data_IF_048630096973
#
_entry.id   IF_048630096973
#
_cell.length_a   1.000
_cell.length_b   1.000
_cell.length_c   1.000
_cell.angle_alpha   90.00
_cell.angle_beta   90.00
_cell.angle_gamma   90.00
#
_symmetry.space_group_name_H-M   'P 1'
#
loop_
_entity.id
_entity.type
_entity.pdbx_description
1 polymer ?
#
# COMPACT_ATOMS: atom_id res chain seq x y z
N UNK A 1 -48.47 4.78 33.78
CA UNK A 1 -47.28 5.39 32.53
C UNK A 1 -46.09 5.70 32.49
N UNK A 2 -45.24 4.73 33.02
CA UNK A 2 -44.15 5.64 33.14
C UNK A 2 -43.18 5.77 32.03
N UNK A 3 -42.41 6.86 31.74
CA UNK A 3 -41.94 7.79 30.91
C UNK A 3 -40.68 7.21 30.86
N UNK A 4 -40.89 6.74 29.38
CA UNK A 4 -39.79 5.66 29.16
C UNK A 4 -38.43 6.45 28.40
N UNK A 5 -37.90 7.04 28.74
CA UNK A 5 -36.65 7.78 28.31
C UNK A 5 -35.57 6.95 28.63
N UNK A 6 -35.33 6.40 28.03
CA UNK A 6 -33.76 5.83 27.84
C UNK A 6 -32.85 6.23 28.31
N UNK A 7 -32.36 6.87 29.23
CA UNK A 7 -31.11 7.79 29.19
C UNK A 7 -29.96 6.87 28.41
N UNK A 8 -29.58 7.51 27.42
CA UNK A 8 -28.24 7.48 26.70
C UNK A 8 -27.30 8.02 27.76
N UNK A 9 -26.32 7.45 27.91
CA UNK A 9 -25.46 7.63 28.80
C UNK A 9 -24.68 8.38 28.18
N UNK A 10 -23.91 9.47 29.20
CA UNK A 10 -23.43 10.50 28.73
C UNK A 10 -21.97 10.23 27.58
N UNK A 11 -21.23 8.82 27.76
CA UNK A 11 -20.36 8.28 26.81
C UNK A 11 -21.16 8.14 25.42
N UNK A 12 -22.16 7.88 25.51
CA UNK A 12 -22.77 7.47 24.21
C UNK A 12 -23.38 8.80 23.46
N UNK A 13 -24.11 9.83 24.48
CA UNK A 13 -24.37 11.33 23.64
C UNK A 13 -22.90 11.83 23.45
N UNK A 14 -21.74 11.65 24.24
CA UNK A 14 -20.25 11.96 23.85
C UNK A 14 -19.81 11.64 22.48
N UNK A 15 -19.77 10.25 22.24
CA UNK A 15 -19.81 9.58 21.06
C UNK A 15 -20.37 10.13 19.52
N UNK A 16 -22.26 10.11 19.92
CA UNK A 16 -22.89 10.18 19.18
C UNK A 16 -22.55 11.89 18.54
N UNK A 17 -22.14 12.82 19.47
CA UNK A 17 -21.72 14.03 19.28
C UNK A 17 -20.84 14.32 18.27
N UNK A 18 -19.32 13.22 18.64
CA UNK A 18 -18.24 13.91 18.39
C UNK A 18 -18.12 13.15 16.84
N UNK A 19 -19.12 11.81 16.56
CA UNK A 19 -18.92 11.30 15.59
C UNK A 19 -20.00 12.40 14.00
N UNK A 20 -20.77 12.93 14.87
CA UNK A 20 -21.77 14.09 13.69
C UNK A 20 -21.03 15.39 13.68
N UNK A 21 -19.46 16.04 14.69
CA UNK A 21 -19.43 16.78 14.67
C UNK A 21 -17.81 16.31 13.19
N UNK A 22 -17.67 14.90 13.80
CA UNK A 22 -16.91 14.75 12.31
C UNK A 22 -17.70 14.79 11.24
N UNK A 23 -18.70 13.69 10.84
CA UNK A 23 -19.89 14.57 9.72
C UNK A 23 -19.67 15.74 9.35
N UNK A 24 -20.17 16.55 10.18
CA UNK A 24 -19.93 17.91 9.95
C UNK A 24 -18.73 18.58 8.94
N UNK A 25 -17.89 18.21 9.61
CA UNK A 25 -16.52 18.94 9.52
C UNK A 25 -15.89 18.43 7.69
N UNK A 26 -16.31 17.09 8.05
CA UNK A 26 -16.13 16.21 6.58
C UNK A 26 -16.82 17.28 5.70
N UNK A 27 -18.34 17.03 5.89
CA UNK A 27 -19.52 17.83 4.47
C UNK A 27 -18.32 19.24 4.93
N UNK A 28 -18.14 20.11 5.56
CA UNK A 28 -17.37 21.57 5.16
C UNK A 28 -16.08 21.37 4.59
N UNK A 29 -15.38 20.41 5.12
CA UNK A 29 -14.27 19.77 4.54
C UNK A 29 -14.44 19.47 2.78
N UNK A 30 -15.58 18.64 2.64
CA UNK A 30 -15.90 18.30 0.79
C UNK A 30 -16.57 19.83 -0.19
N UNK A 31 -16.52 20.67 0.56
CA UNK A 31 -17.28 21.79 -0.02
C UNK A 31 -16.13 22.34 0.03
N UNK A 32 -14.81 22.47 0.94
CA UNK A 32 -13.81 23.42 0.91
C UNK A 32 -12.57 22.87 -0.41
N UNK A 33 -12.84 21.49 -0.70
CA UNK A 33 -12.09 20.74 -2.06
C UNK A 33 -12.82 20.55 -3.09
N UNK A 34 -14.31 21.02 -2.96
CA UNK A 34 -14.76 21.11 -4.62
C UNK A 34 -14.70 22.25 -5.28
N UNK A 35 -14.82 23.26 -3.86
CA UNK A 35 -15.03 24.63 -4.74
C UNK A 35 -13.23 25.62 -4.81
N UNK A 36 -12.32 24.72 -3.85
CA UNK A 36 -10.82 25.33 -3.79
C UNK A 36 -10.54 26.47 -3.01
N UNK A 37 -11.64 26.08 -1.53
CA UNK A 37 -11.50 26.96 -0.71
C UNK A 37 -10.51 26.56 0.42
N UNK A 38 -9.80 27.98 1.22
CA UNK A 38 -9.24 27.62 1.82
C UNK A 38 -9.91 27.47 3.61
N UNK A 39 -10.37 27.11 3.88
CA UNK A 39 -11.50 27.15 4.80
C UNK A 39 -10.70 26.41 6.01
N UNK A 40 -10.61 27.43 7.67
CA UNK A 40 -10.73 27.47 8.89
C UNK A 40 -11.33 27.31 9.99
N UNK A 41 -11.14 26.08 11.05
CA UNK A 41 -12.05 26.27 11.69
C UNK A 41 -11.07 27.01 12.82
N UNK A 42 -12.15 28.03 13.19
CA UNK A 42 -11.18 28.83 14.38
C UNK A 42 -11.72 28.39 15.44
N UNK A 43 -11.28 28.19 16.52
CA UNK A 43 -11.35 27.58 18.19
C UNK A 43 -10.74 28.64 18.60
N UNK A 44 -11.35 29.66 19.58
CA UNK A 44 -10.40 30.39 20.32
C UNK A 44 -9.18 30.19 20.72
N UNK A 45 -7.99 30.75 20.24
CA UNK A 45 -6.47 29.72 20.25
C UNK A 45 -5.99 29.24 19.18
N UNK A 46 -6.99 28.88 18.80
CA UNK A 46 -6.32 27.78 17.91
C UNK A 46 -7.26 27.58 16.21
N UNK A 47 -6.09 27.59 15.32
CA UNK A 47 -6.38 27.73 13.87
C UNK A 47 -6.29 25.96 13.08
N UNK A 48 -7.68 25.40 13.25
CA UNK A 48 -7.26 23.87 12.30
C UNK A 48 -7.84 24.34 10.90
N UNK A 49 -6.51 23.95 10.14
CA UNK A 49 -7.20 23.58 8.80
C UNK A 49 -8.17 22.72 8.45
N UNK A 50 -8.46 22.83 7.52
CA UNK A 50 -9.54 22.05 6.79
C UNK A 50 -9.17 20.46 5.80
N UNK A 51 -8.91 19.46 5.73
CA UNK A 51 -8.52 18.81 4.91
C UNK A 51 -9.22 19.26 3.57
N UNK A 52 -7.84 19.46 2.60
CA UNK A 52 -7.68 20.27 1.09
C UNK A 52 -7.78 18.85 0.24
N UNK A 53 -8.18 17.58 0.41
CA UNK A 53 -7.89 16.36 -0.79
C UNK A 53 -9.12 15.96 -0.15
N UNK A 54 -9.24 14.67 -1.18
CA UNK A 54 -10.77 14.03 -1.31
C UNK A 54 -10.27 12.86 0.20
N UNK A 55 -9.24 12.52 0.59
CA UNK A 55 -8.89 11.22 0.64
C UNK A 55 -9.15 11.49 2.29
N UNK A 56 -8.80 12.80 2.64
CA UNK A 56 -9.02 13.42 3.78
C UNK A 56 -10.40 13.57 4.15
N UNK A 57 -11.07 14.25 3.44
CA UNK A 57 -12.84 14.58 3.74
C UNK A 57 -12.99 12.99 3.54
N UNK A 58 -12.94 12.24 3.01
CA UNK A 58 -13.34 10.42 3.18
C UNK A 58 -12.89 10.02 4.70
N UNK A 59 -11.79 9.94 4.79
CA UNK A 59 -11.03 9.58 5.70
C UNK A 59 -12.17 10.14 7.39
N UNK A 60 -11.90 11.32 7.65
CA UNK A 60 -13.15 12.26 8.25
C UNK A 60 -14.38 11.43 8.32
N UNK A 61 -14.62 11.51 7.50
CA UNK A 61 -16.56 11.31 7.46
C UNK A 61 -16.32 9.72 7.78
N UNK A 62 -15.79 8.21 7.38
CA UNK A 62 -15.34 7.32 7.51
C UNK A 62 -15.35 6.94 9.31
N UNK A 63 -14.54 8.05 9.64
CA UNK A 63 -14.33 7.67 11.39
C UNK A 63 -15.96 8.20 11.87
N UNK A 64 -16.18 9.32 11.09
CA UNK A 64 -17.98 9.65 12.27
C UNK A 64 -18.94 8.76 11.81
N UNK A 65 -19.05 8.18 10.59
CA UNK A 65 -19.82 6.77 10.36
C UNK A 65 -19.14 6.02 11.43
N UNK A 66 -17.73 5.57 11.77
CA UNK A 66 -18.03 4.66 12.40
C UNK A 66 -18.31 4.39 14.14
N UNK A 67 -17.44 5.63 14.66
CA UNK A 67 -18.05 6.29 16.03
C UNK A 67 -19.25 5.91 16.15
N UNK A 68 -20.60 6.94 15.45
CA UNK A 68 -21.96 6.83 15.30
C UNK A 68 -22.66 5.21 15.08
N UNK A 69 -21.99 4.72 14.25
CA UNK A 69 -22.80 3.03 13.67
C UNK A 69 -22.18 2.33 15.14
N UNK A 70 -21.26 2.09 15.66
CA UNK A 70 -20.58 1.43 17.00
C UNK A 70 -21.53 1.73 18.31
N UNK A 71 -21.53 3.10 18.77
CA UNK A 71 -22.75 3.76 19.39
C UNK A 71 -24.08 3.32 19.29
N UNK A 72 -24.55 3.17 18.26
CA UNK A 72 -26.10 2.63 17.80
C UNK A 72 -26.04 1.15 18.30
N UNK A 73 -25.19 0.52 17.31
CA UNK A 73 -25.03 -1.10 17.79
C UNK A 73 -25.14 -1.22 18.88
N UNK A 74 -24.27 -0.48 19.72
CA UNK A 74 -24.31 -0.79 21.24
C UNK A 74 -25.60 -0.67 21.65
N UNK A 75 -26.15 0.23 21.32
CA UNK A 75 -27.61 0.82 21.74
C UNK A 75 -28.53 -0.30 21.88
N UNK A 76 -28.53 -1.04 20.51
CA UNK A 76 -29.39 -2.12 19.99
C UNK A 76 -28.97 -3.46 20.74
N UNK A 77 -27.80 -3.94 20.73
CA UNK A 77 -27.11 -5.13 21.41
C UNK A 77 -27.97 -4.75 22.91
N UNK A 78 -28.18 -3.74 23.77
CA UNK A 78 -28.31 -3.40 24.57
C UNK A 78 -29.71 -3.19 24.86
N UNK A 79 -31.00 -3.35 23.86
CA UNK A 79 -32.03 -3.44 23.69
C UNK A 79 -32.27 -4.92 23.97
N UNK A 80 -31.79 -5.33 23.39
CA UNK A 80 -32.00 -7.04 22.34
C UNK A 80 -31.70 -7.85 24.14
N UNK A 81 -30.45 -7.53 24.61
CA UNK A 81 -29.97 -7.93 26.01
C UNK A 81 -31.07 -8.07 27.17
N UNK A 82 -31.40 -6.62 27.23
CA UNK A 82 -32.13 -6.56 28.31
C UNK A 82 -33.81 -7.36 27.61
N UNK A 83 -34.32 -7.21 26.68
CA UNK A 83 -35.77 -8.00 26.37
C UNK A 83 -35.52 -9.53 26.52
N UNK A 84 -34.39 -9.65 26.79
CA UNK A 84 -34.00 -11.33 26.47
C UNK A 84 -33.94 -11.25 27.63
N UNK A 85 -34.40 -10.85 29.40
CA UNK A 85 -34.41 -11.21 30.40
C UNK A 85 -35.06 -12.51 30.88
N UNK A 86 -34.74 -12.99 31.66
CA UNK A 86 -34.80 -14.58 31.95
C UNK A 86 -34.61 -15.68 31.53
N UNK A 87 -34.16 -15.41 30.06
CA UNK A 87 -33.52 -16.46 28.88
C UNK A 87 -31.94 -16.38 28.50
N UNK A 88 -31.43 -16.95 29.84
CA UNK A 88 -29.92 -16.93 29.31
C UNK A 88 -28.95 -17.21 28.22
N UNK A 89 -29.97 -18.35 27.39
CA UNK A 89 -29.30 -18.69 26.41
C UNK A 89 -29.49 -17.67 25.39
N UNK A 90 -30.51 -17.25 25.16
CA UNK A 90 -30.80 -16.00 24.59
C UNK A 90 -29.81 -15.00 24.46
N UNK A 91 -29.38 -14.60 25.98
CA UNK A 91 -28.72 -13.14 26.41
C UNK A 91 -27.21 -13.53 25.83
N UNK A 92 -26.56 -15.11 25.99
CA UNK A 92 -25.36 -15.59 25.66
C UNK A 92 -25.07 -15.61 23.70
N UNK A 93 -26.28 -15.69 23.35
CA UNK A 93 -26.85 -15.81 21.45
C UNK A 93 -26.53 -14.31 21.25
N UNK A 94 -27.03 -13.30 21.79
CA UNK A 94 -26.85 -11.96 21.86
C UNK A 94 -25.28 -11.42 21.96
N UNK A 95 -25.18 -11.57 22.61
CA UNK A 95 -23.65 -11.24 23.24
C UNK A 95 -22.98 -12.28 22.34
N UNK A 96 -22.61 -13.35 22.11
CA UNK A 96 -21.94 -14.06 21.51
C UNK A 96 -22.01 -13.72 19.44
N UNK A 97 -23.03 -13.17 19.09
CA UNK A 97 -23.71 -13.14 17.53
C UNK A 97 -22.88 -10.87 17.69
N UNK A 98 -23.23 -10.23 18.50
CA UNK A 98 -22.33 -9.15 18.83
C UNK A 98 -20.94 -9.22 18.70
N UNK A 99 -20.37 -10.04 19.62
CA UNK A 99 -18.76 -10.22 19.21
C UNK A 99 -18.11 -10.57 17.76
N UNK A 100 -19.08 -11.66 17.34
CA UNK A 100 -18.61 -11.95 16.03
C UNK A 100 -19.47 -10.97 14.93
N UNK A 101 -19.97 -9.86 14.96
CA UNK A 101 -20.35 -9.07 14.18
C UNK A 101 -18.89 -7.89 14.48
N UNK A 102 -18.40 -7.36 15.96
CA UNK A 102 -17.93 -7.15 15.47
C UNK A 102 -16.34 -7.59 15.07
N UNK A 103 -16.14 -8.58 15.48
CA UNK A 103 -14.80 -9.04 15.08
C UNK A 103 -14.38 -9.25 13.10
N UNK A 104 -16.02 -9.13 12.68
CA UNK A 104 -16.02 -9.75 10.88
C UNK A 104 -15.71 -7.86 10.86
N UNK A 105 -16.50 -7.15 11.30
CA UNK A 105 -16.38 -5.62 11.07
C UNK A 105 -15.04 -4.78 10.93
N UNK A 106 -14.47 -5.38 12.01
CA UNK A 106 -12.80 -4.92 12.10
C UNK A 106 -11.72 -5.01 11.19
N UNK A 107 -12.02 -6.83 11.18
CA UNK A 107 -11.17 -7.41 9.91
C UNK A 107 -11.48 -6.62 8.49
N UNK A 108 -12.85 -6.52 8.06
CA UNK A 108 -13.20 -5.76 7.03
C UNK A 108 -12.62 -4.72 7.42
N UNK A 109 -12.78 -3.43 8.13
CA UNK A 109 -11.49 -2.36 8.19
C UNK A 109 -10.55 -2.44 8.12
N UNK A 110 -9.88 -3.07 8.69
CA UNK A 110 -8.05 -3.57 8.43
C UNK A 110 -7.88 -4.05 6.81
N UNK A 111 -8.67 -4.91 6.49
CA UNK A 111 -8.64 -5.27 4.80
C UNK A 111 -8.50 -4.10 4.46
N UNK A 112 -9.65 -3.10 4.25
CA UNK A 112 -9.59 -1.78 3.76
C UNK A 112 -8.84 -1.17 4.11
N UNK A 113 -8.36 -0.73 5.12
CA UNK A 113 -6.95 0.11 5.32
C UNK A 113 -5.74 -0.01 4.60
N UNK A 114 -5.56 -1.67 4.78
CA UNK A 114 -4.05 -2.10 4.41
C UNK A 114 -4.47 -2.28 2.72
N UNK A 115 -5.43 -2.74 2.30
CA UNK A 115 -6.03 -2.19 0.57
C UNK A 115 -5.70 -0.78 0.20
N UNK A 116 -6.21 0.58 0.66
CA UNK A 116 -5.97 1.99 0.78
C UNK A 116 -4.51 1.78 0.61
N UNK A 117 -3.59 1.40 1.37
CA UNK A 117 -2.11 1.62 1.74
C UNK A 117 -1.29 1.66 0.59
N UNK A 118 -1.57 0.23 0.60
CA UNK A 118 -0.60 -0.86 -0.27
C UNK A 118 -0.82 -1.22 -1.68
N UNK A 119 -2.26 -0.47 -1.83
CA UNK A 119 -3.01 -1.02 -3.04
C UNK A 119 -3.81 -2.24 -3.05
N UNK A 120 -3.14 -3.23 -2.14
CA UNK A 120 -3.74 -4.73 -2.38
C UNK A 120 -3.25 -5.38 -1.17
N UNK A 121 -4.38 -6.50 -0.35
CA UNK A 121 -3.66 -7.34 0.12
C UNK A 121 -2.42 -8.77 -0.11
N UNK A 122 -2.49 -8.35 -1.55
CA UNK A 122 -1.15 -9.04 -2.23
C UNK A 122 0.21 -8.40 -1.95
N UNK A 123 -0.27 -7.37 -2.78
CA UNK A 123 1.20 -6.30 -2.26
C UNK A 123 1.37 -5.70 -0.73
N UNK A 124 0.44 -5.88 0.46
CA UNK A 124 0.85 -6.05 1.63
C UNK A 124 1.65 -6.89 1.80
N UNK A 125 1.13 -8.51 1.50
CA UNK A 125 2.06 -9.70 1.91
C UNK A 125 2.93 -9.62 1.15
N UNK A 126 3.18 -9.28 0.00
CA UNK A 126 4.22 -9.26 -1.26
C UNK A 126 5.66 -8.59 -0.08
N UNK A 127 5.10 -7.12 0.38
CA UNK A 127 5.81 -6.01 1.44
C UNK A 127 6.51 -7.09 2.47
N UNK A 128 5.56 -7.59 3.17
CA UNK A 128 6.31 -8.67 4.73
C UNK A 128 6.70 -9.71 4.04
N UNK A 129 7.15 -10.38 3.12
CA UNK A 129 7.39 -11.12 2.60
C UNK A 129 7.00 -12.90 2.91
N UNK A 130 5.73 -12.54 3.48
CA UNK A 130 4.84 -13.74 3.96
C UNK A 130 4.05 -14.58 2.91
N UNK A 131 5.03 -15.84 2.39
CA UNK A 131 5.30 -16.42 1.07
C UNK A 131 3.71 -17.47 1.37
N UNK A 132 2.78 -17.40 2.35
CA UNK A 132 2.32 -18.30 2.67
C UNK A 132 0.70 -17.22 1.88
N UNK A 133 0.71 -16.22 2.49
CA UNK A 133 -0.08 -15.48 2.28
C UNK A 133 -0.55 -14.91 0.85
N UNK A 134 1.13 -14.82 0.53
CA UNK A 134 1.40 -14.32 -0.96
C UNK A 134 0.57 -15.60 -2.25
N UNK A 135 1.11 -16.87 -1.37
CA UNK A 135 0.49 -17.71 -2.27
C UNK A 135 -1.28 -18.22 -2.07
N UNK A 136 -1.61 -17.34 -1.02
CA UNK A 136 -3.17 -17.78 -0.96
C UNK A 136 -3.62 -16.52 -1.52
N UNK A 137 -3.33 -15.63 -1.57
CA UNK A 137 -3.64 -14.47 -2.74
C UNK A 137 -3.65 -14.48 -4.06
N UNK A 138 -2.23 -15.03 -4.76
CA UNK A 138 -2.10 -15.46 -5.69
C UNK A 138 -3.26 -16.68 -6.51
N UNK A 139 -3.95 -17.65 -5.56
CA UNK A 139 -4.87 -18.36 -5.97
C UNK A 139 -6.32 -18.03 -5.97
N UNK A 140 -6.33 -16.82 -5.63
CA UNK A 140 -7.81 -16.17 -6.09
C UNK A 140 -7.92 -15.90 -6.90
N UNK A 141 -6.47 -15.70 -7.90
CA UNK A 141 -6.59 -15.56 -9.24
C UNK A 141 -7.07 -13.48 -9.47
N UNK A 142 -5.90 -12.55 -8.86
CA UNK A 142 -5.56 -11.61 -8.66
C UNK A 142 -5.79 -10.81 -9.92
N UNK A 143 -6.03 -9.63 -10.27
CA UNK A 143 -6.03 -8.89 -11.37
C UNK A 143 -4.99 -8.19 -11.65
N UNK A 144 -4.76 -7.42 -13.15
CA UNK A 144 -3.38 -7.30 -13.29
C UNK A 144 -2.73 -5.90 -12.86
N UNK A 145 -3.66 -5.24 -12.15
CA UNK A 145 -3.35 -4.01 -10.95
C UNK A 145 -2.91 -4.41 -9.61
N UNK A 146 -3.48 -5.92 -9.07
CA UNK A 146 -3.17 -6.13 -7.47
C UNK A 146 -1.68 -6.91 -8.13
N UNK A 147 -1.49 -7.63 -9.11
CA UNK A 147 -0.21 -8.17 -9.28
C UNK A 147 1.24 -7.10 -9.69
N UNK A 148 0.65 -5.81 -10.92
CA UNK A 148 1.37 -4.34 -10.77
C UNK A 148 2.07 -3.68 -9.04
N UNK A 149 1.49 -3.76 -8.49
CA UNK A 149 1.37 -3.04 -7.00
C UNK A 149 2.28 -4.23 -6.18
N UNK A 150 1.90 -5.41 -6.29
CA UNK A 150 2.60 -5.88 -5.44
C UNK A 150 3.91 -6.46 -6.17
N UNK A 151 4.29 -6.29 -7.35
CA UNK A 151 5.63 -6.83 -7.76
C UNK A 151 6.57 -5.08 -7.05
N UNK A 152 5.82 -4.03 -7.43
CA UNK A 152 6.20 -2.84 -7.05
C UNK A 152 6.90 -2.81 -5.43
N UNK A 153 5.76 -3.56 -4.42
CA UNK A 153 6.14 -3.75 -3.19
C UNK A 153 6.98 -4.54 -2.95
N UNK A 154 7.14 -5.54 -3.60
CA UNK A 154 7.85 -6.83 -3.64
C UNK A 154 9.65 -6.19 -3.45
N UNK A 155 9.86 -5.22 -5.16
CA UNK A 155 10.98 -4.60 -5.35
C UNK A 155 11.31 -3.52 -4.17
N UNK A 156 10.47 -2.61 -3.34
CA UNK A 156 10.76 -1.59 -2.38
C UNK A 156 11.25 -2.48 -1.39
N UNK A 157 10.37 -3.10 -0.59
CA UNK A 157 11.45 -4.34 0.06
C UNK A 157 12.21 -4.95 0.45
N UNK A 158 12.44 -5.28 -1.33
CA UNK A 158 13.32 -6.31 -2.02
C UNK A 158 13.44 -8.11 -1.05
N UNK A 159 12.20 -8.40 -1.51
CA UNK A 159 11.73 -9.65 -1.10
C UNK A 159 11.89 -10.39 -2.75
N UNK A 160 12.88 -10.87 -2.51
CA UNK A 160 13.10 -11.84 -3.93
C UNK A 160 12.24 -12.82 -4.15
N UNK A 161 12.02 -13.60 -2.85
CA UNK A 161 11.06 -14.93 -2.86
C UNK A 161 9.63 -14.16 -2.84
N UNK A 162 8.90 -13.33 -2.50
CA UNK A 162 7.91 -12.51 -3.02
C UNK A 162 7.83 -12.64 -4.43
N UNK A 163 9.06 -12.14 -5.25
CA UNK A 163 8.64 -11.89 -7.03
C UNK A 163 8.97 -13.39 -7.45
N UNK A 164 9.83 -14.15 -7.14
CA UNK A 164 9.49 -15.52 -7.40
C UNK A 164 8.04 -15.64 -7.94
N UNK A 165 7.23 -15.91 -6.79
CA UNK A 165 6.12 -16.42 -6.58
C UNK A 165 5.10 -15.41 -7.42
N UNK A 166 5.40 -14.02 -7.37
CA UNK A 166 4.58 -13.02 -8.51
C UNK A 166 5.14 -13.49 -10.14
N UNK A 167 5.98 -13.67 -10.19
CA UNK A 167 6.73 -13.91 -12.04
C UNK A 167 5.48 -15.17 -11.93
N UNK A 168 6.10 -16.54 -11.19
CA UNK A 168 5.26 -17.66 -11.46
C UNK A 168 3.87 -17.47 -11.96
N UNK A 169 3.32 -16.76 -11.10
CA UNK A 169 1.45 -17.00 -11.13
C UNK A 169 1.77 -15.80 -13.06
N UNK A 170 2.29 -15.13 -13.49
CA UNK A 170 2.31 -14.13 -14.70
C UNK A 170 2.82 -12.48 -14.40
N UNK A 171 2.81 -12.44 -13.12
CA UNK A 171 3.50 -10.95 -13.15
C UNK A 171 3.74 -10.15 -13.93
N UNK A 172 4.32 -9.29 -14.37
CA UNK A 172 5.85 -9.13 -15.38
C UNK A 172 5.88 -7.76 -14.22
N UNK A 173 7.83 -6.59 -14.76
CA UNK A 173 7.70 -6.04 -14.36
C UNK A 173 7.32 -4.44 -14.79
N UNK A 174 6.36 -4.18 -15.90
CA UNK A 174 6.16 -3.46 -16.77
C UNK A 174 4.95 -2.38 -16.14
N UNK A 175 4.74 -2.07 -14.80
CA UNK A 175 4.08 -1.70 -14.28
C UNK A 175 2.49 -1.04 -14.87
N UNK A 176 2.26 -1.85 -16.02
CA UNK A 176 1.18 -1.27 -17.01
C UNK A 176 0.25 -0.59 -16.64
N UNK A 177 -0.59 -0.98 -15.33
CA UNK A 177 -1.62 0.00 -15.20
C UNK A 177 -1.32 1.25 -14.20
N UNK A 178 -0.25 1.54 -14.16
CA UNK A 178 0.04 3.02 -14.16
C UNK A 178 0.34 4.03 -15.05
N UNK A 179 0.32 5.22 -14.94
CA UNK A 179 0.37 5.98 -16.11
C UNK A 179 2.22 6.31 -16.74
N UNK A 180 2.64 6.42 -18.04
CA UNK A 180 3.98 6.04 -18.34
C UNK A 180 4.61 7.32 -17.78
N UNK A 181 4.41 8.01 -17.58
CA UNK A 181 5.43 8.83 -16.60
C UNK A 181 5.98 8.41 -15.11
N UNK A 182 4.90 7.61 -14.96
CA UNK A 182 5.12 7.24 -13.15
C UNK A 182 5.71 6.10 -13.38
N UNK A 183 5.66 5.27 -14.13
CA UNK A 183 6.18 3.86 -14.82
C UNK A 183 8.13 3.75 -14.11
N UNK A 184 8.39 2.44 -13.14
CA UNK A 184 9.87 2.88 -13.63
C UNK A 184 9.83 1.39 -13.08
N UNK A 185 11.35 0.92 -13.76
CA UNK A 185 11.92 -0.73 -13.43
C UNK A 185 12.32 -1.01 -11.86
N UNK A 186 11.01 -2.24 -11.80
CA UNK A 186 11.26 -2.88 -10.03
C UNK A 186 12.54 -3.26 -10.20
N UNK A 187 14.00 -3.58 -11.17
CA UNK A 187 14.82 -4.02 -10.57
C UNK A 187 15.79 -2.82 -10.47
N UNK A 188 15.39 -1.85 -10.61
CA UNK A 188 16.44 -0.73 -10.05
C UNK A 188 16.84 -0.50 -8.55
N UNK A 189 18.27 -0.78 -8.29
CA UNK A 189 18.35 -0.21 -6.98
C UNK A 189 18.38 -1.79 -6.53
N UNK A 190 18.41 -2.80 -6.56
CA UNK A 190 17.80 -3.79 -5.81
C UNK A 190 18.82 -4.51 -5.25
N UNK A 191 18.98 -5.58 -4.02
CA UNK A 191 20.16 -6.40 -4.08
C UNK A 191 20.32 -8.06 -5.57
N UNK A 192 21.30 -7.80 -5.86
CA UNK A 192 21.69 -9.21 -6.39
C UNK A 192 21.00 -10.14 -6.33
N UNK A 193 20.34 -10.47 -5.02
CA UNK A 193 19.69 -11.73 -5.12
C UNK A 193 17.89 -11.30 -5.78
N UNK A 194 17.57 -10.12 -5.61
CA UNK A 194 16.26 -9.64 -6.25
C UNK A 194 16.49 -9.69 -7.88
N UNK A 195 17.51 -9.53 -8.13
CA UNK A 195 18.21 -9.20 -9.96
C UNK A 195 18.27 -10.64 -10.23
N UNK A 196 18.64 -11.49 -9.75
CA UNK A 196 18.79 -12.81 -9.97
C UNK A 196 17.92 -13.87 -10.15
N UNK A 197 16.88 -13.70 -9.31
CA UNK A 197 15.64 -14.31 -9.51
C UNK A 197 14.61 -13.60 -10.72
N UNK A 198 14.59 -11.99 -11.14
CA UNK A 198 14.08 -11.60 -11.79
C UNK A 198 14.40 -12.43 -13.39
N UNK A 199 15.86 -12.15 -13.38
CA UNK A 199 16.29 -12.71 -14.46
C UNK A 199 16.32 -14.31 -14.90
N UNK A 200 15.95 -15.09 -13.54
CA UNK A 200 15.72 -16.32 -13.57
C UNK A 200 14.21 -16.92 -14.17
N UNK A 201 13.68 -16.07 -13.79
CA UNK A 201 12.20 -15.69 -14.51
C UNK A 201 12.05 -15.29 -15.70
N UNK A 202 12.90 -14.81 -16.31
CA UNK A 202 12.85 -14.45 -17.89
C UNK A 202 12.82 -12.66 -18.22
N UNK A 203 12.90 -11.76 -17.21
CA UNK A 203 12.92 -10.79 -17.07
C UNK A 203 13.91 -9.98 -18.06
N UNK A 204 13.13 -9.58 -19.13
CA UNK A 204 14.20 -8.93 -20.49
C UNK A 204 13.88 -7.33 -20.18
N UNK A 205 15.13 -6.77 -21.14
CA UNK A 205 14.83 -4.88 -21.17
C UNK A 205 13.31 -4.66 -21.13
N UNK A 206 12.58 -5.33 -22.12
CA UNK A 206 10.94 -5.32 -22.83
C UNK A 206 9.76 -5.05 -21.70
N UNK A 207 10.56 -5.74 -20.30
CA UNK A 207 9.67 -6.01 -19.38
C UNK A 207 9.62 -5.16 -18.27
N UNK A 208 10.61 -4.01 -18.69
CA UNK A 208 10.47 -3.21 -17.89
C UNK A 208 10.56 -1.71 -18.28
N UNK A 209 9.85 -1.25 -17.66
CA UNK A 209 9.98 0.69 -18.04
C UNK A 209 11.50 1.15 -17.96
N UNK A 210 11.56 1.96 -19.00
CA UNK A 210 13.03 2.16 -19.08
C UNK A 210 13.90 1.15 -18.87
N UNK A 211 13.99 0.21 -19.33
CA UNK A 211 14.51 -1.22 -19.02
C UNK A 211 16.06 -0.73 -19.53
N UNK A 212 16.15 -0.46 -20.76
CA UNK A 212 17.65 0.01 -21.66
C UNK A 212 18.33 0.55 -20.66
N UNK A 213 18.05 1.26 -19.62
CA UNK A 213 19.30 2.11 -18.86
C UNK A 213 19.11 1.47 -17.63
N UNK A 214 18.89 0.32 -17.12
CA UNK A 214 18.85 -0.28 -16.01
C UNK A 214 20.59 -1.10 -15.58
N UNK A 215 21.37 -0.85 -16.79
CA UNK A 215 22.72 -1.63 -16.14
C UNK A 215 23.56 0.20 -16.10
N UNK A 216 23.16 1.42 -16.22
CA UNK A 216 23.35 2.29 -15.76
C UNK A 216 22.61 3.35 -14.21
N UNK A 217 21.77 2.53 -14.04
CA UNK A 217 20.81 3.07 -12.79
C UNK A 217 21.98 2.05 -11.81
N UNK A 218 22.06 0.51 -12.20
CA UNK A 218 23.00 -0.37 -11.14
C UNK A 218 24.10 0.20 -10.66
N UNK A 219 24.85 0.95 -11.68
CA UNK A 219 26.44 1.59 -11.39
C UNK A 219 25.38 2.89 -10.78
N UNK A 220 25.16 3.73 -11.24
CA UNK A 220 24.49 5.29 -10.65
C UNK A 220 23.85 4.69 -8.88
N UNK A 221 23.21 3.85 -9.03
CA UNK A 221 22.63 4.25 -7.44
C UNK A 221 23.25 2.52 -6.33
N UNK A 222 24.11 1.75 -7.18
CA UNK A 222 25.02 0.97 -6.61
C UNK A 222 25.58 1.81 -4.92
N UNK A 223 25.95 0.75 -4.02
CA UNK A 223 26.95 1.15 -3.18
C UNK A 223 27.90 0.76 -2.96
N UNK A 224 28.13 -0.63 -3.49
CA UNK A 224 29.72 -1.36 -3.73
C UNK A 224 29.96 -1.79 -4.83
N UNK A 225 31.15 -1.86 -5.47
CA UNK A 225 31.88 -2.10 -6.75
C UNK A 225 31.85 -3.12 -6.76
N UNK A 226 31.96 -4.63 -5.62
CA UNK A 226 31.88 -5.83 -6.02
C UNK A 226 30.26 -6.17 -6.50
N UNK A 227 29.45 -6.24 -5.68
CA UNK A 227 27.86 -5.99 -5.63
C UNK A 227 27.15 -5.85 -7.29
N UNK A 228 27.99 -4.06 -7.55
CA UNK A 228 27.62 -3.78 -8.89
C UNK A 228 28.54 -4.40 -10.32
N UNK A 229 29.42 -5.10 -9.40
CA UNK A 229 30.05 -5.57 -10.85
C UNK A 229 29.42 -6.73 -11.26
N UNK A 230 28.58 -7.66 -10.20
CA UNK A 230 27.88 -8.80 -10.15
C UNK A 230 26.80 -8.53 -10.93
N UNK A 231 25.86 -7.22 -10.59
CA UNK A 231 24.55 -6.94 -11.51
C UNK A 231 24.51 -7.03 -12.40
N UNK A 232 25.67 -6.17 -13.05
CA UNK A 232 26.15 -5.65 -14.22
C UNK A 232 26.39 -6.41 -14.85
N UNK A 233 27.22 -7.71 -14.65
CA UNK A 233 27.61 -8.51 -15.36
C UNK A 233 26.56 -9.32 -15.82
N UNK A 234 24.90 -10.04 -14.96
CA UNK A 234 24.34 -10.62 -14.96
C UNK A 234 23.33 -9.55 -15.76
N UNK A 235 23.09 -8.26 -15.97
CA UNK A 235 22.10 -8.00 -16.87
C UNK A 235 22.98 -7.83 -18.22
N UNK A 236 23.94 -7.39 -18.29
CA UNK A 236 24.41 -7.67 -19.74
C UNK A 236 24.93 -9.03 -20.30
N UNK A 237 24.70 -9.90 -19.82
CA UNK A 237 24.88 -11.11 -20.06
C UNK A 237 23.18 -11.90 -20.68
N UNK A 238 22.10 -10.67 -19.72
CA UNK A 238 20.91 -10.98 -20.26
C UNK A 238 20.39 -10.69 -20.99
N UNK A 239 21.39 -9.66 -22.06
CA UNK A 239 21.24 -8.69 -23.06
C UNK A 239 21.01 -7.42 -22.64
N UNK A 240 20.84 -6.57 -21.48
CA UNK A 240 20.73 -5.23 -21.16
C UNK A 240 21.76 -4.53 -21.53
N UNK A 241 21.47 -3.19 -21.86
CA UNK A 241 22.29 -2.57 -22.29
C UNK A 241 23.55 -1.90 -21.71
N UNK A 242 24.81 -1.98 -22.08
CA UNK A 242 25.46 -1.31 -21.02
C UNK A 242 26.06 -0.02 -21.35
N UNK A 243 25.29 0.34 -22.29
CA UNK A 243 25.64 1.90 -23.01
C UNK A 243 24.58 2.73 -23.44
N UNK A 244 23.93 2.20 -22.89
CA UNK A 244 23.15 3.26 -23.15
C UNK A 244 22.46 3.95 -21.69
N UNK A 245 22.29 5.44 -21.98
CA UNK A 245 22.11 6.32 -20.83
C UNK A 245 21.04 6.92 -20.90
N UNK A 246 20.33 7.70 -19.51
CA UNK A 246 19.11 8.51 -19.53
C UNK A 246 19.17 9.65 -19.94
N UNK A 247 18.09 10.15 -20.56
CA UNK A 247 17.47 11.76 -21.27
C UNK A 247 18.53 13.29 -20.31
N UNK A 248 18.18 12.49 -19.06
CA UNK A 248 18.89 13.68 -17.63
C UNK A 248 20.31 13.48 -17.47
N UNK A 249 21.19 12.75 -17.64
CA UNK A 249 22.28 13.02 -17.79
C UNK A 249 23.47 11.97 -18.76
N UNK A 250 24.04 12.56 -19.31
CA UNK A 250 25.28 12.07 -20.43
C UNK A 250 26.17 11.33 -20.40
N UNK A 251 26.72 11.01 -19.18
CA UNK A 251 27.14 10.12 -18.78
C UNK A 251 26.79 8.64 -18.81
N UNK A 252 28.02 7.66 -19.56
CA UNK A 252 27.91 6.62 -19.54
C UNK A 252 27.82 5.54 -17.99
N UNK A 253 27.67 4.32 -18.02
CA UNK A 253 27.91 3.56 -16.50
C UNK A 253 29.30 3.66 -16.41
N UNK A 254 30.14 3.12 -17.36
CA UNK A 254 31.69 2.82 -17.64
C UNK A 254 32.14 4.40 -17.07
N UNK A 255 31.58 5.83 -17.52
CA UNK A 255 32.36 6.61 -16.89
C UNK A 255 31.87 7.08 -15.13
N UNK A 256 31.07 6.98 -15.09
CA UNK A 256 30.49 6.97 -13.43
C UNK A 256 30.88 5.74 -12.69
N UNK A 257 31.04 4.45 -13.43
CA UNK A 257 32.37 3.57 -12.71
C UNK A 257 33.49 4.26 -12.47
N UNK A 258 34.48 4.57 -13.02
CA UNK A 258 35.57 5.10 -13.21
C UNK A 258 35.57 6.18 -12.70
N UNK A 259 34.69 7.71 -12.34
CA UNK A 259 34.41 8.34 -11.25
C UNK A 259 34.46 7.89 -9.93
N UNK A 260 33.32 6.72 -9.29
CA UNK A 260 33.23 5.85 -8.32
C UNK A 260 34.74 5.08 -8.26
N UNK A 261 35.67 4.91 -9.12
CA UNK A 261 37.00 4.20 -8.86
C UNK A 261 36.46 2.64 -8.74
N UNK A 262 35.65 2.57 -9.64
CA UNK A 262 34.95 1.01 -9.16
C UNK A 262 35.52 0.00 -10.56
N UNK A 263 36.83 -0.13 -10.16
CA UNK A 263 37.41 -1.10 -10.91
C UNK A 263 36.65 -2.46 -11.18
N UNK A 264 36.09 -3.10 -10.48
CA UNK A 264 35.71 -4.76 -10.94
C UNK A 264 34.12 -4.47 -11.80
N UNK A 265 33.47 -3.24 -11.28
CA UNK A 265 32.30 -2.33 -11.97
C UNK A 265 32.97 -2.12 -13.51
N UNK A 266 33.72 -1.47 -13.66
CA UNK A 266 34.30 -1.09 -14.82
C UNK A 266 34.62 -2.24 -15.69
N UNK A 267 35.24 -3.52 -14.99
CA UNK A 267 35.78 -4.72 -16.19
C UNK A 267 34.63 -5.39 -16.72
N UNK A 268 33.40 -5.37 -15.47
CA UNK A 268 32.29 -6.07 -16.11
C UNK A 268 31.61 -5.41 -17.33
N UNK A 269 31.85 -3.93 -17.65
CA UNK A 269 31.58 -3.11 -18.53
C UNK A 269 31.68 -3.62 -19.48
N UNK A 270 32.83 -3.65 -20.03
CA UNK A 270 33.97 -3.97 -20.56
C UNK A 270 33.83 -5.77 -20.89
N UNK A 271 33.30 -6.11 -20.66
CA UNK A 271 33.34 -7.44 -21.00
C UNK A 271 31.67 -8.13 -21.33
N UNK A 272 31.63 -7.96 -22.88
CA UNK A 272 30.61 -8.31 -23.52
C UNK A 272 29.83 -9.20 -23.35
#
# INVERSE_FOLDING_TARGET
MADGRQETGILATLALLIGGGCLLVALLSAINVAFALELKLQVYGTDTALPRDWDGVVGLAAVGVLIAGLTLFGGLVRRKFAAAKGRPLVRAGILAGAALLLAAAFRGLQILALTHTYGSMLAYYATDGDLDDVRAELAKGPDRAALDQAVGRAAQYDNHESLALLLAAGADMRDSTRAPSHRRCALVGRSLAFVRTALAHGVTPDACPNGETAVWEAVQRGTSDAEAAEIVALLVAAGWSATATPSHDRRTAAEIAAAKQWTRTSAALASP
#
